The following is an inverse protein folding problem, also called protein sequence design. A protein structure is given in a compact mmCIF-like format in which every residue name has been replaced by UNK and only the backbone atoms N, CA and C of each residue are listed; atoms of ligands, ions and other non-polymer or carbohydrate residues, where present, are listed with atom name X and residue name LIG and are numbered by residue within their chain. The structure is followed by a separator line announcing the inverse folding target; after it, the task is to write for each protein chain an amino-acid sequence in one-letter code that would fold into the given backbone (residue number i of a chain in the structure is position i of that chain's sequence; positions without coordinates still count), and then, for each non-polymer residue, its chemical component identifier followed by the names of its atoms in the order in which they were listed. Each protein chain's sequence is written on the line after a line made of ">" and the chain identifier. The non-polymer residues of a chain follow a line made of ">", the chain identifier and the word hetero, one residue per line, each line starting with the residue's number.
data_IF_596847047869
#
_entry.id   IF_596847047869
#
_cell.length_a   1.000
_cell.length_b   1.000
_cell.length_c   1.000
_cell.angle_alpha   90.00
_cell.angle_beta   90.00
_cell.angle_gamma   90.00
#
_symmetry.space_group_name_H-M   'P 1'
#
loop_
_entity.id
_entity.type
_entity.pdbx_description
1 polymer ?
#
# COMPACT_ATOMS: atom_id res chain seq x y z
N UNK A 1 -1.80 13.26 -10.00
CA UNK A 1 -2.82 12.55 -8.25
C UNK A 1 -1.68 11.62 -7.72
N UNK A 2 -1.30 11.71 -6.33
CA UNK A 2 -0.28 10.80 -5.70
C UNK A 2 -1.51 9.78 -5.25
N UNK A 3 -0.40 8.53 -5.21
CA UNK A 3 -1.32 7.09 -4.66
C UNK A 3 -1.00 7.49 -3.14
N UNK A 4 -1.38 5.97 -2.67
CA UNK A 4 -1.23 5.81 -1.27
C UNK A 4 0.28 6.01 -0.87
N UNK A 5 1.21 5.21 -1.66
CA UNK A 5 2.35 4.86 -1.87
C UNK A 5 3.17 6.50 -1.24
N UNK A 6 2.90 7.87 -1.66
CA UNK A 6 3.44 9.04 -1.75
C UNK A 6 2.70 9.74 -0.10
N UNK A 7 1.87 9.18 0.34
CA UNK A 7 2.32 9.48 2.03
C UNK A 7 2.70 8.95 2.78
N UNK A 8 2.98 7.83 2.18
CA UNK A 8 3.69 6.39 3.43
C UNK A 8 5.25 6.36 3.46
N UNK A 9 5.45 6.00 1.79
CA UNK A 9 6.81 5.85 1.84
C UNK A 9 8.13 5.91 2.98
N UNK A 10 8.25 7.52 3.10
CA UNK A 10 8.93 8.36 3.41
C UNK A 10 9.11 7.54 4.94
N UNK A 11 8.13 7.82 5.47
CA UNK A 11 7.65 7.26 7.25
C UNK A 11 8.18 6.03 7.28
N UNK A 12 7.60 4.94 6.13
CA UNK A 12 7.95 3.43 6.19
C UNK A 12 10.04 3.60 6.33
N UNK A 13 10.40 4.12 5.17
CA UNK A 13 12.08 4.07 5.51
C UNK A 13 12.78 4.34 6.47
N UNK A 14 11.91 5.87 7.08
CA UNK A 14 12.35 6.05 8.74
C UNK A 14 12.06 4.73 9.73
N UNK A 15 10.64 4.17 9.56
CA UNK A 15 10.54 3.55 10.66
C UNK A 15 11.50 2.53 10.29
N UNK A 16 11.83 1.84 9.18
CA UNK A 16 12.58 0.67 9.24
C UNK A 16 14.14 1.36 9.73
N UNK A 17 14.61 2.19 9.46
CA UNK A 17 15.72 2.71 10.13
C UNK A 17 16.08 2.35 11.51
N UNK A 18 15.10 3.09 12.49
CA UNK A 18 14.91 3.77 13.50
C UNK A 18 15.19 2.20 14.27
N UNK A 19 14.15 1.52 13.39
CA UNK A 19 13.38 -0.47 14.51
C UNK A 19 14.90 -1.14 14.01
N UNK A 20 15.48 -0.55 12.84
CA UNK A 20 17.14 -1.78 12.48
C UNK A 20 16.76 -2.64 11.48
N UNK A 21 15.24 -2.71 11.07
CA UNK A 21 14.20 -3.72 10.14
C UNK A 21 15.26 -3.31 8.53
N UNK A 22 15.64 -4.56 8.05
CA UNK A 22 15.61 -4.81 6.18
C UNK A 22 14.86 -5.53 6.32
N UNK A 23 15.36 -5.20 4.41
CA UNK A 23 15.09 -6.46 3.47
C UNK A 23 16.47 -7.70 3.33
N UNK A 24 15.82 -9.12 3.36
CA UNK A 24 16.46 -10.13 3.27
C UNK A 24 16.08 -11.58 2.52
N UNK A 25 16.21 -11.58 1.33
CA UNK A 25 15.83 -12.36 0.38
C UNK A 25 16.52 -14.02 0.31
N UNK A 26 17.69 -14.16 0.93
CA UNK A 26 18.45 -15.46 1.09
C UNK A 26 19.24 -15.19 2.45
N UNK A 27 20.14 -16.14 2.92
CA UNK A 27 21.32 -16.10 4.16
C UNK A 27 22.45 -15.54 3.60
N UNK A 28 22.34 -15.20 2.23
CA UNK A 28 23.92 -14.45 2.56
C UNK A 28 23.73 -12.70 2.70
N UNK A 29 22.19 -11.85 1.98
CA UNK A 29 21.87 -10.72 2.13
C UNK A 29 21.67 -10.44 3.71
N UNK A 30 20.78 -11.35 4.71
CA UNK A 30 20.89 -11.82 6.00
C UNK A 30 22.31 -11.63 6.69
N UNK A 31 23.33 -12.25 6.20
CA UNK A 31 24.77 -12.06 7.11
C UNK A 31 25.38 -11.10 6.52
N UNK A 32 25.14 -10.20 5.67
CA UNK A 32 25.88 -9.17 5.28
C UNK A 32 25.03 -8.09 5.81
N UNK A 33 24.11 -7.60 6.61
CA UNK A 33 22.85 -6.98 7.39
C UNK A 33 23.15 -7.45 8.82
N UNK A 34 23.28 -8.25 9.07
CA UNK A 34 22.88 -8.35 10.25
C UNK A 34 24.19 -8.26 11.51
N UNK A 35 23.62 -7.31 12.38
CA UNK A 35 24.16 -7.47 13.82
C UNK A 35 24.59 -8.29 14.85
N UNK A 36 26.04 -8.52 15.55
CA UNK A 36 26.47 -8.94 16.24
C UNK A 36 25.53 -9.32 17.60
N UNK A 37 25.04 -10.71 18.25
CA UNK A 37 24.23 -10.39 19.35
C UNK A 37 22.30 -9.75 19.25
N UNK A 38 22.43 -9.89 18.40
CA UNK A 38 20.92 -9.34 17.80
C UNK A 38 20.25 -10.61 17.63
N UNK A 39 19.30 -11.06 17.87
CA UNK A 39 18.22 -11.81 17.52
C UNK A 39 17.31 -11.33 16.69
N UNK A 40 16.66 -11.77 15.56
CA UNK A 40 15.95 -11.08 14.56
C UNK A 40 14.93 -11.79 14.54
N UNK A 41 13.49 -11.56 13.73
CA UNK A 41 12.49 -12.71 13.46
C UNK A 41 12.31 -12.12 12.51
N UNK A 42 12.06 -13.15 11.30
CA UNK A 42 11.51 -12.89 9.91
C UNK A 42 9.72 -13.21 10.53
N UNK A 43 9.62 -11.32 9.67
CA UNK A 43 8.06 -11.54 9.35
C UNK A 43 7.25 -11.40 7.87
N UNK A 44 7.88 -12.48 7.39
CA UNK A 44 7.23 -12.82 5.96
C UNK A 44 7.84 -11.60 4.72
N UNK A 45 7.70 -12.21 2.96
CA UNK A 45 8.58 -11.16 2.54
C UNK A 45 9.49 -10.51 2.68
N UNK A 46 10.59 -11.46 3.18
CA UNK A 46 12.01 -10.90 3.34
C UNK A 46 12.10 -9.69 4.34
N UNK A 47 11.05 -9.25 5.13
CA UNK A 47 11.41 -8.45 5.89
C UNK A 47 11.90 -9.00 7.46
N UNK A 48 12.68 -8.59 7.66
CA UNK A 48 13.85 -9.06 9.28
C UNK A 48 13.74 -8.08 10.21
N UNK A 49 13.30 -8.15 11.52
CA UNK A 49 13.63 -7.27 12.34
C UNK A 49 14.28 -7.73 13.56
N UNK A 50 15.03 -7.14 14.52
CA UNK A 50 15.35 -7.23 15.54
C UNK A 50 14.70 -7.44 16.44
N UNK A 51 13.73 -8.75 17.07
CA UNK A 51 13.13 -9.72 18.40
C UNK A 51 12.18 -7.91 19.39
N UNK A 52 13.13 -7.81 19.82
CA UNK A 52 12.60 -6.66 21.06
C UNK A 52 12.16 -4.90 20.03
N UNK A 53 12.15 -4.90 18.54
CA UNK A 53 11.54 -3.95 17.94
C UNK A 53 10.24 -4.29 17.15
N UNK A 54 9.98 -5.62 16.95
CA UNK A 54 8.76 -5.99 16.34
C UNK A 54 7.51 -5.49 16.26
N UNK A 55 7.39 -5.12 17.77
CA UNK A 55 5.79 -4.89 18.01
C UNK A 55 5.73 -3.24 17.86
N UNK A 56 6.87 -2.71 17.83
CA UNK A 56 6.74 -1.03 17.77
C UNK A 56 6.90 -0.91 16.14
N UNK A 57 7.76 -1.90 15.43
CA UNK A 57 7.44 -1.73 13.80
C UNK A 57 6.06 -2.04 12.98
N UNK A 58 5.29 -2.85 13.99
CA UNK A 58 4.36 -3.37 13.16
C UNK A 58 3.34 -2.38 13.40
N UNK A 59 3.15 -1.34 14.66
CA UNK A 59 2.36 -0.71 15.48
C UNK A 59 2.56 0.86 14.62
N UNK A 60 3.84 0.90 13.85
CA UNK A 60 4.40 1.94 13.25
C UNK A 60 3.57 1.99 12.28
N UNK A 61 3.78 0.78 11.65
CA UNK A 61 3.63 0.55 10.03
C UNK A 61 1.60 0.65 10.00
N UNK A 62 0.97 0.17 10.70
CA UNK A 62 -0.70 0.52 10.97
C UNK A 62 -0.07 1.82 10.92
N UNK A 63 -0.15 2.51 11.77
CA UNK A 63 -0.22 4.12 12.09
C UNK A 63 0.08 5.22 10.78
N UNK A 64 1.31 4.35 9.82
CA UNK A 64 1.69 4.95 9.25
C UNK A 64 0.54 5.01 8.12
N UNK A 65 0.04 3.74 7.76
CA UNK A 65 -0.79 2.70 6.13
C UNK A 65 -2.13 3.80 7.00
N UNK A 66 -2.75 3.88 8.07
CA UNK A 66 -4.54 4.43 8.25
C UNK A 66 -4.00 5.97 8.13
N UNK A 67 -2.79 6.45 8.44
CA UNK A 67 -2.64 8.17 8.29
C UNK A 67 -2.32 8.64 7.06
N UNK A 68 -1.41 7.66 6.41
CA UNK A 68 -1.76 7.52 4.79
C UNK A 68 -3.09 7.68 4.22
N UNK A 69 -4.11 6.93 4.65
CA UNK A 69 -5.18 6.47 3.99
C UNK A 69 -6.44 8.10 4.33
N UNK A 70 -6.07 8.10 5.56
CA UNK A 70 -6.87 9.67 5.95
C UNK A 70 -6.59 10.53 4.97
N UNK A 71 -4.87 11.02 5.19
CA UNK A 71 -4.32 12.19 3.97
C UNK A 71 -5.08 11.76 2.92
N UNK A 72 -4.77 10.61 2.02
CA UNK A 72 -5.51 10.41 0.79
C UNK A 72 -6.90 10.56 0.20
N UNK A 73 -7.52 10.39 1.55
CA UNK A 73 -8.73 11.00 1.55
C UNK A 73 -9.13 12.28 1.67
N UNK A 74 -8.97 12.94 2.52
CA UNK A 74 -8.55 14.26 2.97
C UNK A 74 -7.96 15.17 1.60
N UNK A 75 -7.38 14.72 0.55
CA UNK A 75 -6.87 15.71 -0.21
C UNK A 75 -7.23 15.02 -1.80
N UNK A 76 -7.95 13.90 -2.14
CA UNK A 76 -8.73 13.31 -3.24
C UNK A 76 -9.88 13.22 -3.65
N UNK A 77 -10.61 12.44 -2.09
CA UNK A 77 -11.73 12.28 -2.13
C UNK A 77 -11.60 11.64 -2.53
N UNK A 78 -12.90 10.29 -2.30
CA UNK A 78 -13.07 9.03 -2.62
C UNK A 78 -13.78 8.52 -4.28
N UNK A 79 -14.25 9.47 -4.41
CA UNK A 79 -14.91 9.42 -5.97
C UNK A 79 -13.29 8.87 -6.66
N UNK A 80 -12.33 10.19 -6.74
CA UNK A 80 -11.51 10.30 -7.46
C UNK A 80 -10.11 9.14 -7.10
N UNK A 81 -9.99 8.69 -5.79
CA UNK A 81 -9.70 7.82 -5.39
C UNK A 81 -10.22 6.17 -6.02
N UNK A 82 -11.36 6.21 -6.24
CA UNK A 82 -11.75 4.83 -6.98
C UNK A 82 -11.63 5.00 -8.22
N UNK A 83 -11.26 5.99 -8.87
CA UNK A 83 -11.10 6.02 -10.26
C UNK A 83 -9.53 6.08 -10.73
N UNK A 84 -9.08 6.65 -9.55
CA UNK A 84 -7.54 6.49 -9.80
C UNK A 84 -6.93 4.80 -9.56
N UNK A 85 -7.71 4.04 -8.70
CA UNK A 85 -7.25 3.09 -8.93
C UNK A 85 -8.12 1.80 -9.74
N UNK A 86 -8.82 2.52 -10.46
CA UNK A 86 -9.58 1.56 -11.48
C UNK A 86 -8.61 1.37 -12.83
N UNK A 87 -8.26 2.69 -13.11
CA UNK A 87 -7.44 3.54 -14.09
C UNK A 87 -5.91 2.40 -14.02
N UNK A 88 -5.17 2.25 -11.91
CA UNK A 88 -4.23 1.93 -12.00
C UNK A 88 -4.18 0.56 -12.51
N UNK A 89 -5.34 -0.24 -12.23
CA UNK A 89 -5.41 -1.75 -12.86
C UNK A 89 -5.79 -2.16 -13.77
N UNK A 90 -5.91 -0.99 -14.67
CA UNK A 90 -6.29 -0.84 -16.05
C UNK A 90 -7.88 -1.68 -16.03
N UNK A 91 -8.53 -1.63 -14.88
CA UNK A 91 -10.31 -2.07 -14.84
C UNK A 91 -11.03 -2.32 -16.79
N UNK A 92 -10.47 -0.91 -17.95
CA UNK A 92 -11.52 -0.82 -18.83
C UNK A 92 -10.88 -1.85 -19.46
N UNK A 93 -9.75 -2.37 -19.84
CA UNK A 93 -9.34 -3.26 -20.78
C UNK A 93 -9.79 -4.70 -20.02
N UNK A 94 -9.21 -5.42 -18.68
CA UNK A 94 -9.82 -6.73 -18.07
C UNK A 94 -11.47 -6.54 -17.92
N UNK A 95 -12.22 -5.56 -17.76
CA UNK A 95 -13.47 -5.72 -17.40
C UNK A 95 -13.69 -6.35 -16.07
N UNK A 96 -12.47 -6.22 -15.20
CA UNK A 96 -12.82 -6.50 -13.58
C UNK A 96 -12.48 -5.79 -12.83
N UNK A 97 -13.04 -5.42 -11.83
CA UNK A 97 -12.82 -4.54 -10.69
C UNK A 97 -11.98 -5.41 -9.70
N UNK A 98 -12.06 -6.44 -9.43
CA UNK A 98 -11.62 -7.25 -8.52
C UNK A 98 -10.09 -6.67 -7.46
N UNK A 99 -8.95 -6.43 -8.84
CA UNK A 99 -7.96 -5.82 -8.12
C UNK A 99 -7.90 -4.36 -6.85
N UNK A 100 -8.89 -3.95 -7.86
CA UNK A 100 -9.31 -2.23 -7.35
C UNK A 100 -10.19 -2.47 -6.07
N UNK A 101 -11.03 -3.80 -6.08
CA UNK A 101 -11.73 -4.02 -4.48
C UNK A 101 -10.76 -3.91 -3.52
N UNK A 102 -9.72 -5.59 -3.70
CA UNK A 102 -8.56 -5.55 -2.91
C UNK A 102 -7.66 -4.01 -2.49
N UNK A 103 -7.41 -3.66 -4.11
CA UNK A 103 -6.55 -2.48 -3.28
C UNK A 103 -7.13 -1.31 -2.36
N UNK A 104 -8.61 -1.20 -2.55
CA UNK A 104 -8.73 -0.36 -1.20
C UNK A 104 -10.18 -1.07 0.02
N UNK A 105 -9.60 -2.09 0.07
CA UNK A 105 -10.02 -2.77 0.90
C UNK A 105 -10.16 -2.08 2.04
N UNK A 106 -8.89 -1.39 2.75
CA UNK A 106 -8.61 -0.83 4.23
C UNK A 106 -9.08 0.32 4.07
N UNK A 107 -9.80 1.23 2.73
CA UNK A 107 -10.46 2.63 2.84
C UNK A 107 -11.51 2.50 3.70
N UNK A 108 -11.41 3.09 5.15
CA UNK A 108 -12.25 3.53 5.34
C UNK A 108 -14.21 4.21 4.11
N UNK A 109 -15.35 3.72 4.44
CA UNK A 109 -16.07 4.58 3.55
C UNK A 109 -16.10 4.07 1.94
N UNK A 110 -15.16 3.03 1.45
CA UNK A 110 -15.49 3.22 0.40
C UNK A 110 -15.61 1.31 0.61
N UNK A 111 -16.62 0.60 -0.30
CA UNK A 111 -17.13 -0.54 -0.08
C UNK A 111 -16.88 -0.68 -1.80
N UNK A 112 -16.74 -2.50 -2.00
CA UNK A 112 -17.17 -2.69 -3.39
C UNK A 112 -18.53 -2.29 -4.14
N UNK A 113 -19.33 -2.29 -3.52
CA UNK A 113 -20.54 -1.73 -4.15
C UNK A 113 -20.59 -0.65 -4.48
N UNK A 114 -19.79 0.65 -3.83
CA UNK A 114 -19.47 1.90 -4.36
C UNK A 114 -18.28 1.82 -5.66
N UNK A 115 -17.28 1.05 -5.75
CA UNK A 115 -16.25 0.85 -6.83
C UNK A 115 -17.27 -0.02 -7.85
N UNK A 116 -18.19 -0.49 -7.85
CA UNK A 116 -19.07 -0.99 -8.61
C UNK A 116 -19.88 -0.10 -9.72
N UNK A 117 -20.43 0.81 -8.65
CA UNK A 117 -21.29 1.83 -9.13
C UNK A 117 -20.70 3.28 -9.82
N UNK A 118 -19.32 3.20 -9.35
CA UNK A 118 -18.41 4.27 -10.16
C UNK A 118 -18.14 3.58 -11.74
N UNK A 119 -17.91 2.14 -11.75
CA UNK A 119 -17.03 1.79 -12.72
C UNK A 119 -17.66 2.12 -14.36
N UNK A 120 -19.01 2.49 -14.49
CA UNK A 120 -19.48 2.81 -15.73
C UNK A 120 -19.06 4.46 -16.05
N UNK A 121 -18.99 4.93 -14.97
CA UNK A 121 -18.76 6.28 -15.71
C UNK A 121 -17.06 6.46 -15.73
N UNK A 122 -16.24 5.46 -15.13
CA UNK A 122 -14.82 5.50 -15.55
C UNK A 122 -14.94 4.97 -17.12
N UNK A 123 -15.76 3.90 -17.29
CA UNK A 123 -15.43 3.03 -18.44
C UNK A 123 -15.84 4.22 -19.49
N UNK A 124 -16.81 5.00 -19.40
CA UNK A 124 -17.04 5.46 -20.34
C UNK A 124 -16.11 6.62 -20.40
N UNK A 125 -15.86 7.19 -19.88
CA UNK A 125 -14.46 8.47 -19.10
C UNK A 125 -13.27 7.67 -20.54
N UNK A 126 -12.69 6.35 -19.80
CA UNK A 126 -12.04 5.50 -20.97
C UNK A 126 -12.18 5.72 -22.74
N UNK A 127 -13.56 5.29 -23.06
CA UNK A 127 -14.32 5.21 -24.69
C UNK A 127 -13.94 6.90 -24.79
N UNK A 128 -14.21 7.80 -24.59
CA UNK A 128 -14.17 8.77 -24.53
C UNK A 128 -12.90 9.58 -25.28
N UNK A 129 -12.23 9.12 -23.97
CA UNK A 129 -10.72 9.38 -24.41
C UNK A 129 -10.07 8.48 -25.05
N UNK A 130 -10.67 7.05 -25.57
CA UNK A 130 -9.87 5.92 -25.91
C UNK A 130 -8.65 5.32 -25.03
N UNK A 131 -8.72 4.93 -23.97
CA UNK A 131 -7.32 4.87 -22.85
C UNK A 131 -7.48 2.78 -22.59
N UNK A 132 -7.28 2.52 -24.26
CA UNK A 132 -7.50 0.98 -24.73
C UNK A 132 -5.74 0.66 -25.19
#
# INVERSE_FOLDING_TARGET
>A
MKYLSNYTENLQTELFGSAGAFFAFGEKQFNEQKQENTRYVSLGAGMICPKPNVDALIEGLESINANGIAADIAENGIKAIIHRELANHEAQITYDISDTVDKLADYPGITPEMIQAEFPAYYQHCVDNDYF
#
